data_IF_604430062931
#
_entry.id   IF_604430062931
#
_cell.length_a   1.000
_cell.length_b   1.000
_cell.length_c   1.000
_cell.angle_alpha   90.00
_cell.angle_beta   90.00
_cell.angle_gamma   90.00
#
_symmetry.space_group_name_H-M   'P 1'
#
loop_
_entity.id
_entity.type
_entity.pdbx_description
1 polymer ?
#
# COMPACT_ATOMS: atom_id res chain seq x y z
N UNK A 1 -20.79 -1.65 -43.08
CA UNK A 1 -20.42 -0.62 -41.91
C UNK A 1 -20.28 -1.41 -40.68
N UNK A 2 -21.33 -2.26 -39.84
CA UNK A 2 -21.89 -2.54 -38.77
C UNK A 2 -20.35 -3.94 -38.52
N UNK A 3 -20.24 -4.62 -39.31
CA UNK A 3 -19.29 -5.85 -39.37
C UNK A 3 -18.10 -5.24 -38.68
N UNK A 4 -17.26 -3.63 -39.72
CA UNK A 4 -16.07 -2.96 -39.70
C UNK A 4 -16.03 -3.02 -37.90
N UNK A 5 -17.35 -2.22 -37.58
CA UNK A 5 -17.01 -1.40 -35.93
C UNK A 5 -17.25 -2.70 -35.05
N UNK A 6 -17.56 -3.56 -35.24
CA UNK A 6 -17.90 -4.94 -34.36
C UNK A 6 -16.03 -5.61 -34.43
N UNK A 7 -15.84 -5.83 -35.53
CA UNK A 7 -14.38 -6.21 -35.79
C UNK A 7 -13.42 -4.93 -34.76
N UNK A 8 -13.51 -3.87 -34.70
CA UNK A 8 -12.40 -2.94 -34.24
C UNK A 8 -13.08 -2.88 -32.58
N UNK A 9 -14.16 -3.08 -31.95
CA UNK A 9 -14.55 -3.07 -30.70
C UNK A 9 -13.50 -5.03 -29.90
N UNK A 10 -14.21 -5.60 -30.71
CA UNK A 10 -13.60 -6.89 -30.78
C UNK A 10 -11.70 -7.08 -30.91
N UNK A 11 -11.11 -6.25 -31.38
CA UNK A 11 -9.62 -5.96 -31.59
C UNK A 11 -8.94 -5.18 -30.22
N UNK A 12 -10.00 -4.10 -30.04
CA UNK A 12 -9.68 -3.31 -28.82
C UNK A 12 -9.82 -3.36 -27.52
N UNK A 13 -11.07 -4.85 -27.45
CA UNK A 13 -10.83 -6.16 -26.18
C UNK A 13 -9.63 -6.71 -25.71
N UNK A 14 -9.63 -6.88 -26.95
CA UNK A 14 -8.39 -8.20 -27.29
C UNK A 14 -7.24 -7.18 -26.57
N UNK A 15 -6.80 -6.16 -26.98
CA UNK A 15 -5.43 -5.38 -27.14
C UNK A 15 -5.58 -5.29 -25.19
N UNK A 16 -6.64 -4.53 -25.04
CA UNK A 16 -6.78 -4.13 -23.50
C UNK A 16 -6.31 -5.42 -22.40
N UNK A 17 -7.60 -6.36 -22.54
CA UNK A 17 -6.86 -7.96 -22.57
C UNK A 17 -5.67 -8.59 -22.26
N UNK A 18 -4.60 -8.30 -23.44
CA UNK A 18 -3.40 -8.56 -23.08
C UNK A 18 -2.79 -7.61 -22.61
N UNK A 19 -2.87 -6.50 -22.76
CA UNK A 19 -2.44 -4.99 -21.81
C UNK A 19 -2.37 -5.40 -20.51
N UNK A 20 -3.55 -5.97 -19.86
CA UNK A 20 -4.05 -6.58 -18.36
C UNK A 20 -3.45 -7.02 -17.71
N UNK A 21 -3.12 -8.44 -19.00
CA UNK A 21 -2.33 -9.44 -18.39
C UNK A 21 -0.78 -9.37 -18.00
N UNK A 22 -0.18 -8.61 -18.99
CA UNK A 22 1.19 -7.87 -19.25
C UNK A 22 1.41 -7.06 -17.90
N UNK A 23 0.68 -6.74 -17.40
CA UNK A 23 0.81 -5.37 -16.10
C UNK A 23 0.57 -6.36 -15.00
N UNK A 24 -0.19 -7.01 -14.56
CA UNK A 24 0.26 -7.72 -13.68
C UNK A 24 1.20 -9.05 -13.22
N UNK A 25 1.47 -9.60 -14.19
CA UNK A 25 2.75 -10.07 -14.36
C UNK A 25 4.13 -9.04 -13.47
N UNK A 26 4.19 -7.79 -14.01
CA UNK A 26 5.24 -6.71 -13.71
C UNK A 26 4.85 -6.81 -11.83
N UNK A 27 4.27 -6.52 -11.39
CA UNK A 27 3.78 -5.91 -10.06
C UNK A 27 3.85 -7.00 -9.55
N UNK A 28 3.56 -8.60 -9.67
CA UNK A 28 4.21 -9.78 -9.18
C UNK A 28 5.52 -9.88 -9.10
N UNK A 29 6.37 -9.54 -9.67
CA UNK A 29 7.85 -9.64 -9.87
C UNK A 29 7.99 -8.35 -8.76
N UNK A 30 7.74 -7.39 -8.83
CA UNK A 30 8.44 -6.02 -8.34
C UNK A 30 7.46 -6.02 -6.57
N UNK A 31 6.40 -7.12 -5.88
CA UNK A 31 6.64 -7.30 -4.85
C UNK A 31 7.06 -8.44 -3.93
N UNK A 32 8.02 -9.34 -4.89
CA UNK A 32 8.56 -10.48 -5.02
C UNK A 32 9.71 -9.85 -4.44
N UNK A 33 10.64 -8.84 -5.20
CA UNK A 33 11.67 -8.52 -5.36
C UNK A 33 11.79 -7.03 -3.42
N UNK A 34 10.75 -6.56 -3.62
CA UNK A 34 10.23 -5.49 -2.33
C UNK A 34 10.48 -6.80 -1.47
N UNK A 35 9.88 -7.71 -0.92
CA UNK A 35 10.12 -8.84 -0.17
C UNK A 35 11.32 -8.89 0.68
N UNK A 36 12.23 -9.19 -0.61
CA UNK A 36 13.52 -10.06 -0.65
C UNK A 36 14.22 -8.83 0.06
N UNK A 37 13.85 -7.71 -0.57
CA UNK A 37 15.01 -6.28 0.06
C UNK A 37 14.54 -6.06 1.48
N UNK A 38 13.39 -5.82 2.32
CA UNK A 38 12.36 -6.09 3.02
C UNK A 38 13.29 -6.70 4.20
N UNK A 39 13.30 -8.04 3.93
CA UNK A 39 14.26 -9.36 4.50
C UNK A 39 15.72 -9.02 5.03
N UNK A 40 16.39 -8.39 3.86
CA UNK A 40 17.49 -8.25 3.90
C UNK A 40 17.66 -6.99 5.09
N UNK A 41 17.02 -5.61 5.15
CA UNK A 41 17.47 -4.72 5.79
C UNK A 41 16.81 -5.48 7.24
N UNK A 42 15.77 -6.28 7.44
CA UNK A 42 15.42 -6.79 8.66
C UNK A 42 16.51 -7.68 9.37
N UNK A 43 17.83 -8.77 8.59
CA UNK A 43 18.94 -9.00 9.13
C UNK A 43 19.46 -8.10 8.90
N UNK A 44 20.06 -6.77 8.48
CA UNK A 44 20.93 -5.80 8.69
C UNK A 44 20.70 -4.97 10.04
N UNK A 45 19.22 -5.30 10.57
CA UNK A 45 18.88 -4.19 11.32
C UNK A 45 18.62 -5.15 12.54
N UNK A 46 19.02 -6.56 12.55
CA UNK A 46 19.50 -7.31 13.72
C UNK A 46 20.77 -7.72 13.79
N UNK A 47 21.38 -8.04 13.19
CA UNK A 47 22.55 -7.82 12.84
C UNK A 47 23.54 -6.80 13.89
N UNK A 48 23.14 -5.42 13.61
CA UNK A 48 23.45 -4.26 13.77
C UNK A 48 23.23 -3.68 15.43
N UNK A 49 22.05 -4.67 15.70
CA UNK A 49 21.59 -4.69 17.18
C UNK A 49 20.39 -3.38 17.29
N UNK A 50 20.62 -2.93 16.26
CA UNK A 50 19.61 -1.36 16.20
C UNK A 50 17.73 -1.94 16.08
N UNK A 51 16.93 -1.91 16.82
CA UNK A 51 15.64 -2.00 17.17
C UNK A 51 14.82 -1.04 16.06
N UNK A 52 13.93 -1.53 15.39
CA UNK A 52 13.10 -0.66 14.32
C UNK A 52 12.80 0.32 14.80
N UNK A 53 13.47 1.37 14.12
CA UNK A 53 13.03 2.59 14.99
C UNK A 53 12.01 3.52 15.05
N UNK A 54 11.13 3.65 15.90
CA UNK A 54 9.88 4.07 16.40
C UNK A 54 9.33 5.37 15.45
N UNK A 55 9.04 4.77 14.60
CA UNK A 55 8.40 6.13 13.88
C UNK A 55 7.83 7.32 14.74
N UNK A 56 8.53 8.60 14.98
CA UNK A 56 7.97 9.06 15.50
C UNK A 56 6.00 9.84 15.49
N UNK A 57 5.68 9.80 14.51
CA UNK A 57 5.02 10.22 13.89
C UNK A 57 3.55 8.83 14.79
N UNK A 58 4.13 7.64 14.86
CA UNK A 58 3.68 6.58 15.18
C UNK A 58 3.20 7.28 17.05
N UNK A 59 4.10 7.68 17.67
CA UNK A 59 4.37 8.44 18.98
C UNK A 59 3.19 9.35 19.14
N UNK A 60 3.29 10.36 18.07
CA UNK A 60 1.99 11.43 18.25
C UNK A 60 0.64 11.04 17.80
N UNK A 61 0.94 10.12 16.82
CA UNK A 61 -0.61 9.23 16.64
C UNK A 61 -1.08 8.99 17.94
N UNK A 62 -0.30 8.20 18.85
CA UNK A 62 -0.82 7.65 20.38
C UNK A 62 -1.10 8.69 21.12
N UNK A 63 -0.42 10.19 20.82
CA UNK A 63 -0.92 11.23 21.94
C UNK A 63 -1.99 11.77 21.11
N UNK A 64 -2.17 11.72 20.18
CA UNK A 64 -3.83 12.26 19.30
C UNK A 64 -4.70 11.08 19.74
N UNK A 65 -4.40 9.67 20.21
CA UNK A 65 -5.62 8.77 20.47
C UNK A 65 -5.78 9.05 21.66
N UNK A 66 -5.26 9.05 22.61
CA UNK A 66 -5.12 9.39 24.19
C UNK A 66 -5.88 10.89 24.17
N UNK A 67 -5.67 11.40 23.89
CA UNK A 67 -6.47 12.74 24.01
C UNK A 67 -8.34 12.43 22.72
N UNK A 68 -8.36 11.28 22.56
CA UNK A 68 -9.69 11.20 21.83
C UNK A 68 -9.95 11.98 20.32
N UNK A 69 -8.79 12.01 19.99
CA UNK A 69 -8.59 12.99 18.38
C UNK A 69 -8.33 12.55 17.39
N UNK A 70 -9.54 11.14 17.40
CA UNK A 70 -9.79 9.91 16.10
C UNK A 70 -9.22 10.81 14.69
N UNK A 71 -9.79 11.55 14.56
CA UNK A 71 -10.04 12.39 12.90
C UNK A 71 -8.36 12.54 12.52
N UNK A 72 -8.03 13.28 13.67
CA UNK A 72 -6.39 13.92 13.42
C UNK A 72 -5.32 12.65 13.30
N UNK A 73 -5.64 11.34 14.30
CA UNK A 73 -5.23 10.24 14.37
C UNK A 73 -4.79 9.32 13.00
N UNK A 74 -6.11 9.27 12.34
CA UNK A 74 -6.75 8.97 10.91
C UNK A 74 -5.63 10.25 10.07
N UNK A 75 -5.99 11.54 10.17
CA UNK A 75 -5.63 12.11 9.48
C UNK A 75 -3.81 11.44 8.96
N UNK A 76 -2.92 11.78 10.04
CA UNK A 76 -1.57 11.47 9.88
C UNK A 76 -1.35 10.04 9.84
N UNK A 77 -1.54 9.17 10.07
CA UNK A 77 -1.60 7.81 9.91
C UNK A 77 -1.35 7.67 8.42
N UNK A 78 -2.65 8.38 7.62
CA UNK A 78 -2.48 8.56 6.04
C UNK A 78 -1.62 9.27 5.20
N UNK A 79 -0.95 10.54 6.03
CA UNK A 79 0.08 10.77 5.49
C UNK A 79 1.53 10.59 5.70
N UNK A 80 1.63 9.76 6.81
CA UNK A 80 2.94 8.84 7.15
C UNK A 80 2.84 7.56 6.48
N UNK A 81 1.93 6.94 6.08
CA UNK A 81 1.52 5.40 5.39
C UNK A 81 1.64 5.60 3.93
N UNK A 82 0.94 6.60 3.30
CA UNK A 82 0.30 6.85 2.16
C UNK A 82 -1.29 5.54 2.02
N UNK A 83 -1.48 5.26 3.19
CA UNK A 83 -2.98 4.32 3.15
C UNK A 83 -4.16 5.19 2.24
N UNK A 84 -5.02 4.52 2.30
CA UNK A 84 -6.62 5.51 1.89
C UNK A 84 -7.03 5.68 2.99
N UNK A 85 -8.09 6.11 2.98
CA UNK A 85 -9.13 6.20 4.02
C UNK A 85 -9.70 5.40 5.02
N UNK A 86 -9.92 4.25 4.18
CA UNK A 86 -10.53 3.61 4.81
C UNK A 86 -9.44 2.47 5.40
N UNK A 87 -8.77 1.91 5.07
CA UNK A 87 -6.92 1.57 5.29
C UNK A 87 -6.82 2.13 6.43
N UNK A 88 -6.49 4.03 7.09
CA UNK A 88 -6.17 4.04 7.39
C UNK A 88 -6.98 4.59 8.81
N UNK A 89 -8.11 4.29 8.85
CA UNK A 89 -9.75 4.25 9.50
C UNK A 89 -9.55 3.35 11.03
N UNK A 90 -9.35 1.83 9.61
CA UNK A 90 -9.13 0.42 10.18
C UNK A 90 -7.65 0.45 10.66
N UNK A 91 -6.27 1.04 11.10
CA UNK A 91 -5.41 1.15 11.10
C UNK A 91 -5.58 1.01 12.50
N UNK A 92 -6.44 2.83 12.75
CA UNK A 92 -6.76 3.66 13.69
C UNK A 92 -7.30 2.66 14.85
N UNK A 93 -8.65 2.11 14.40
CA UNK A 93 -9.61 1.65 14.93
C UNK A 93 -8.69 0.00 15.18
N UNK A 94 -8.11 -0.29 14.87
CA UNK A 94 -6.99 -1.40 15.42
C UNK A 94 -6.20 -1.25 16.81
N UNK A 95 -5.79 -0.14 16.75
CA UNK A 95 -5.01 0.55 17.78
C UNK A 95 -5.26 1.30 18.74
N UNK A 96 -7.05 1.43 19.15
CA UNK A 96 -8.02 1.56 19.92
C UNK A 96 -8.59 0.52 20.61
N UNK A 97 -8.26 -0.42 20.10
CA UNK A 97 -8.75 -2.43 20.82
C UNK A 97 -7.90 -2.49 21.54
#
# INVERSE_FOLDING_TARGET
>A
MEYALTLATAVLLIGVYLNAQAADRQAKRLSLQLKRLERKTDLLLAHAGIAEPEDPRMAELDALLAQGKTIQAIKLHREATGSDLVEAKEAVERRMR
#
